data_IF_491295675193
#
_entry.id   IF_491295675193
#
_cell.length_a   1.000
_cell.length_b   1.000
_cell.length_c   1.000
_cell.angle_alpha   90.00
_cell.angle_beta   90.00
_cell.angle_gamma   90.00
#
_symmetry.space_group_name_H-M   'P 1'
#
loop_
_entity.id
_entity.type
_entity.pdbx_description
1 polymer ?
#
# COMPACT_ATOMS: atom_id res chain seq x y z
N UNK A 1 24.16 -10.96 37.24
CA UNK A 1 22.60 -11.03 37.27
C UNK A 1 21.31 -10.40 38.15
N UNK A 2 20.90 -9.12 37.35
CA UNK A 2 20.00 -8.66 38.08
C UNK A 2 18.68 -9.67 38.07
N UNK A 3 17.82 -9.91 39.25
CA UNK A 3 17.40 -10.87 38.99
C UNK A 3 15.27 -9.70 39.09
N UNK A 4 15.33 -10.11 38.19
CA UNK A 4 13.77 -9.51 37.92
C UNK A 4 12.62 -9.05 39.32
N UNK A 5 12.20 -7.98 39.89
CA UNK A 5 11.19 -7.94 40.83
C UNK A 5 10.31 -8.55 40.44
N UNK A 6 9.21 -9.11 41.19
CA UNK A 6 7.88 -9.95 41.20
C UNK A 6 7.05 -9.04 41.04
N UNK A 7 6.48 -7.91 40.70
CA UNK A 7 5.92 -7.42 39.99
C UNK A 7 6.10 -6.83 38.57
N UNK A 8 7.39 -7.08 38.18
CA UNK A 8 8.33 -6.39 36.87
C UNK A 8 7.76 -7.98 36.01
N UNK A 9 8.02 -9.17 36.83
CA UNK A 9 7.61 -10.73 36.34
C UNK A 9 6.39 -10.55 36.08
N UNK A 10 5.32 -10.25 36.89
CA UNK A 10 4.27 -10.29 36.62
C UNK A 10 3.72 -9.10 35.31
N UNK A 11 4.28 -8.17 35.47
CA UNK A 11 3.94 -6.77 34.13
C UNK A 11 4.46 -7.56 32.72
N UNK A 12 5.73 -8.36 33.09
CA UNK A 12 6.29 -9.13 31.85
C UNK A 12 5.12 -10.09 31.31
N UNK A 13 4.71 -10.78 32.28
CA UNK A 13 3.67 -11.59 31.43
C UNK A 13 2.29 -11.40 30.97
N UNK A 14 1.77 -10.59 31.54
CA UNK A 14 0.22 -9.34 30.59
C UNK A 14 1.03 -9.16 29.69
N UNK A 15 1.98 -8.22 29.38
CA UNK A 15 2.43 -7.74 27.81
C UNK A 15 2.56 -9.19 27.45
N UNK A 16 3.12 -10.00 27.72
CA UNK A 16 3.44 -11.39 26.62
C UNK A 16 1.78 -11.92 26.06
N UNK A 17 1.02 -12.15 26.93
CA UNK A 17 -0.26 -12.76 26.69
C UNK A 17 -1.16 -11.74 25.98
N UNK A 18 -1.04 -10.28 26.11
CA UNK A 18 -1.88 -9.37 25.74
C UNK A 18 -0.87 -9.63 24.06
N UNK A 19 -0.08 -9.47 23.76
CA UNK A 19 0.73 -9.59 22.41
C UNK A 19 0.65 -11.19 21.43
N UNK A 20 0.14 -12.33 22.34
CA UNK A 20 0.36 -13.10 21.86
C UNK A 20 -1.50 -13.38 21.17
N UNK A 21 -2.64 -12.93 22.16
CA UNK A 21 -4.08 -12.26 21.43
C UNK A 21 -3.82 -11.38 20.70
N UNK A 22 -3.20 -10.59 20.26
CA UNK A 22 -2.99 -9.69 19.22
C UNK A 22 -2.46 -10.43 18.09
N UNK A 23 -1.06 -11.12 18.27
CA UNK A 23 -0.80 -11.81 16.84
C UNK A 23 -2.08 -12.79 16.28
N UNK A 24 -2.03 -13.68 17.27
CA UNK A 24 -3.68 -14.12 16.61
C UNK A 24 -4.93 -13.54 15.73
N UNK A 25 -5.31 -12.53 16.79
CA UNK A 25 -6.22 -11.44 15.68
C UNK A 25 -5.71 -11.33 14.38
N UNK A 26 -4.28 -10.82 14.48
CA UNK A 26 -3.76 -10.56 13.25
C UNK A 26 -3.16 -11.28 12.48
N UNK A 27 -3.33 -12.76 12.55
CA UNK A 27 -3.50 -13.58 12.06
C UNK A 27 -4.93 -13.80 11.23
N UNK A 28 -5.59 -13.93 11.94
CA UNK A 28 -7.48 -14.13 11.52
C UNK A 28 -7.56 -13.21 10.78
N UNK A 29 -7.26 -12.25 10.71
CA UNK A 29 -7.39 -11.25 9.67
C UNK A 29 -6.61 -10.80 8.28
N UNK A 30 -5.51 -11.74 8.56
CA UNK A 30 -4.76 -11.96 7.59
C UNK A 30 -5.15 -12.88 6.70
N UNK A 31 -5.79 -14.00 7.36
CA UNK A 31 -6.79 -14.90 6.34
C UNK A 31 -8.12 -14.57 5.89
N UNK A 32 -8.49 -13.82 6.27
CA UNK A 32 -9.41 -12.90 5.76
C UNK A 32 -9.26 -12.41 4.77
N UNK A 33 -8.24 -11.35 4.65
CA UNK A 33 -7.62 -10.89 3.60
C UNK A 33 -7.41 -11.56 2.61
N UNK A 34 -6.54 -12.45 2.83
CA UNK A 34 -6.48 -13.85 1.56
C UNK A 34 -7.80 -14.44 1.46
N UNK A 35 -8.63 -14.86 1.72
CA UNK A 35 -9.90 -15.38 1.57
C UNK A 35 -10.61 -14.54 0.55
N UNK A 36 -10.46 -12.83 0.81
CA UNK A 36 -11.11 -11.98 -0.22
C UNK A 36 -10.28 -11.59 -1.25
N UNK A 37 -9.00 -12.16 -1.43
CA UNK A 37 -8.56 -11.91 -2.85
C UNK A 37 -8.94 -13.30 -3.79
N UNK A 38 -8.65 -14.48 -2.72
CA UNK A 38 -9.62 -15.77 -3.70
C UNK A 38 -10.94 -15.64 -4.03
N UNK A 39 -11.83 -14.75 -3.41
CA UNK A 39 -12.77 -14.41 -3.79
C UNK A 39 -12.64 -13.84 -5.28
N UNK A 40 -12.10 -12.63 -5.08
CA UNK A 40 -11.83 -11.44 -6.22
C UNK A 40 -11.54 -12.56 -7.48
N UNK A 41 -10.15 -13.53 -7.40
CA UNK A 41 -9.90 -13.96 -8.76
C UNK A 41 -10.68 -15.06 -8.98
N UNK A 42 -11.43 -15.63 -7.96
CA UNK A 42 -12.36 -16.75 -8.83
C UNK A 42 -13.39 -15.91 -9.38
N UNK A 43 -13.64 -14.69 -9.33
CA UNK A 43 -14.73 -13.90 -10.34
C UNK A 43 -13.62 -13.43 -11.05
N UNK A 44 -12.64 -13.59 -11.36
CA UNK A 44 -11.74 -13.15 -12.48
C UNK A 44 -10.99 -11.71 -12.47
N UNK A 45 -10.54 -11.43 -11.12
CA UNK A 45 -10.05 -10.02 -11.13
C UNK A 45 -8.40 -10.48 -10.84
N UNK A 46 -7.49 -9.89 -11.59
CA UNK A 46 -6.11 -9.57 -10.93
C UNK A 46 -5.76 -9.24 -9.44
N UNK A 47 -5.54 -10.15 -8.87
CA UNK A 47 -5.37 -10.10 -7.42
C UNK A 47 -4.29 -9.26 -7.39
N UNK A 48 -2.93 -9.39 -8.14
CA UNK A 48 -1.52 -8.66 -8.24
C UNK A 48 -2.05 -6.89 -8.65
N UNK A 49 -2.66 -6.62 -9.91
CA UNK A 49 -2.99 -5.29 -9.64
C UNK A 49 -3.97 -4.41 -8.80
N UNK A 50 -4.73 -5.59 -8.14
CA UNK A 50 -5.44 -4.84 -6.88
C UNK A 50 -4.74 -4.92 -5.68
N UNK A 51 -2.95 -5.56 -5.48
CA UNK A 51 -2.20 -5.49 -4.35
C UNK A 51 -2.09 -3.88 -4.86
N UNK A 52 -1.31 -3.91 -5.84
CA UNK A 52 -0.18 -2.54 -6.81
C UNK A 52 -1.60 -1.10 -6.22
N UNK A 53 -3.14 -1.24 -6.39
CA UNK A 53 -3.91 -0.18 -6.20
C UNK A 53 -4.10 0.03 -4.67
N UNK A 54 -3.99 -1.43 -3.63
CA UNK A 54 -4.23 -0.84 -2.37
C UNK A 54 -2.69 -0.48 -1.77
N UNK A 55 -1.77 -0.87 -2.49
CA UNK A 55 -0.39 -0.18 -2.19
C UNK A 55 -0.34 1.68 -2.69
N UNK A 56 -0.48 1.57 -4.13
CA UNK A 56 -1.19 3.41 -4.44
C UNK A 56 -1.99 3.99 -3.58
N UNK A 57 -3.00 3.22 -2.86
CA UNK A 57 -4.16 4.05 -1.91
C UNK A 57 -3.86 4.45 -0.29
N UNK A 58 -2.52 3.62 -0.40
CA UNK A 58 -2.07 3.90 1.04
C UNK A 58 -0.93 5.27 0.71
N UNK A 59 -0.59 5.74 -0.21
CA UNK A 59 0.05 6.98 -0.04
C UNK A 59 -0.68 8.26 -0.58
N UNK A 60 0.13 9.22 -0.24
CA UNK A 60 -0.53 11.06 -0.28
C UNK A 60 -1.14 11.20 -1.60
N UNK A 61 -2.12 12.12 -1.90
CA UNK A 61 -2.18 12.41 -3.46
C UNK A 61 -0.63 13.09 -3.85
N UNK A 62 -0.11 13.91 -3.47
CA UNK A 62 0.86 14.94 -3.66
C UNK A 62 2.08 13.54 -3.64
N UNK A 63 2.25 12.72 -3.16
CA UNK A 63 3.42 11.77 -3.26
C UNK A 63 3.24 10.72 -4.96
N UNK A 64 1.96 10.49 -4.68
CA UNK A 64 1.40 10.19 -6.33
C UNK A 64 1.62 10.48 -7.48
N UNK A 65 1.54 11.83 -7.14
CA UNK A 65 1.46 12.75 -8.85
C UNK A 65 2.92 13.36 -8.65
N UNK A 66 4.05 13.07 -7.58
CA UNK A 66 5.39 13.32 -7.84
C UNK A 66 6.18 12.25 -8.12
N UNK A 67 5.78 11.07 -7.72
CA UNK A 67 6.44 9.60 -8.13
C UNK A 67 6.05 9.56 -9.82
N UNK A 68 4.64 9.79 -10.36
CA UNK A 68 4.39 9.49 -11.61
C UNK A 68 4.82 10.74 -12.50
N UNK A 69 5.14 11.81 -11.99
CA UNK A 69 5.82 13.05 -12.80
C UNK A 69 7.21 12.16 -13.09
N UNK A 70 8.25 11.99 -12.12
CA UNK A 70 9.21 11.18 -12.17
C UNK A 70 9.18 10.09 -13.33
N UNK A 71 8.16 9.06 -13.16
CA UNK A 71 8.31 7.82 -13.87
C UNK A 71 8.05 8.52 -15.24
N UNK A 72 6.86 9.33 -15.58
CA UNK A 72 6.90 9.59 -16.76
C UNK A 72 8.10 10.28 -17.83
N UNK A 73 9.00 11.27 -16.62
CA UNK A 73 10.11 11.23 -17.26
C UNK A 73 11.14 10.58 -17.67
N UNK A 74 10.90 9.35 -17.26
CA UNK A 74 12.10 8.17 -17.01
C UNK A 74 11.28 7.58 -18.54
N UNK A 75 10.33 6.77 -18.38
CA UNK A 75 9.33 6.44 -19.48
C UNK A 75 9.53 7.38 -20.61
N UNK A 76 9.63 8.18 -20.74
CA UNK A 76 9.91 9.27 -22.45
C UNK A 76 11.15 9.15 -22.81
N UNK A 77 11.95 9.24 -22.01
CA UNK A 77 13.55 9.01 -22.09
C UNK A 77 13.90 7.74 -22.54
N UNK A 78 13.21 6.78 -22.23
CA UNK A 78 13.18 5.17 -23.06
C UNK A 78 12.25 5.05 -23.77
N UNK A 79 11.88 5.95 -24.26
CA UNK A 79 10.52 5.86 -25.61
C UNK A 79 9.66 4.57 -25.01
N UNK A 80 9.13 4.52 -23.72
CA UNK A 80 8.16 3.56 -23.48
C UNK A 80 6.58 4.49 -23.01
N UNK A 81 7.05 5.88 -22.73
CA UNK A 81 5.60 6.72 -23.23
C UNK A 81 5.28 6.44 -24.25
N UNK A 82 4.40 6.27 -24.86
CA UNK A 82 3.32 6.16 -25.89
C UNK A 82 2.92 7.33 -25.71
N UNK A 83 3.44 8.93 -26.79
CA UNK A 83 2.66 9.80 -27.21
C UNK A 83 1.30 10.13 -27.20
N UNK A 84 0.55 9.63 -26.30
CA UNK A 84 -0.62 9.66 -26.30
C UNK A 84 -1.23 10.51 -25.70
N UNK A 85 -0.97 12.01 -26.53
CA UNK A 85 -1.11 13.26 -26.88
C UNK A 85 -2.87 13.73 -26.07
N UNK A 86 -3.33 12.54 -26.34
CA UNK A 86 -4.91 12.58 -25.98
C UNK A 86 -5.48 12.48 -24.42
N UNK A 87 -4.71 12.76 -23.99
CA UNK A 87 -5.03 12.09 -21.90
C UNK A 87 -4.46 13.20 -21.37
N UNK A 88 -3.68 14.35 -21.84
CA UNK A 88 -3.51 15.84 -21.07
C UNK A 88 -4.73 16.84 -21.96
N UNK A 89 -5.68 17.11 -21.18
CA UNK A 89 -6.09 17.68 -21.78
C UNK A 89 -5.39 19.21 -21.86
N UNK A 90 -5.94 19.77 -23.16
CA UNK A 90 -4.72 21.40 -23.31
C UNK A 90 -4.05 22.07 -22.12
N UNK A 91 -3.20 21.84 -21.59
CA UNK A 91 -3.09 23.26 -20.85
C UNK A 91 -2.85 24.10 -21.76
N UNK A 92 -4.21 24.93 -21.56
CA UNK A 92 -4.85 26.35 -22.23
C UNK A 92 -3.39 27.22 -21.99
N UNK A 93 -2.42 27.27 -21.63
CA UNK A 93 -1.48 28.66 -22.58
C UNK A 93 -1.39 29.00 -23.75
N UNK A 94 -2.22 29.99 -23.81
CA UNK A 94 -2.12 31.00 -24.79
C UNK A 94 -3.44 31.12 -25.52
N UNK A 95 -4.44 31.91 -25.10
CA UNK A 95 -4.77 32.88 -26.00
C UNK A 95 -4.69 34.29 -24.86
N UNK A 96 -3.85 35.33 -24.99
CA UNK A 96 -3.67 36.19 -26.09
C UNK A 96 -4.84 36.71 -27.10
N UNK A 97 -5.58 37.59 -26.33
CA UNK A 97 -5.62 38.92 -26.85
C UNK A 97 -6.80 39.47 -25.48
#
# INVERSE_FOLDING_TARGET
>A
MTTLHGAAREHLRQFIEQIERLEEEKKAIAEDIRDKFAEAKAVGFDVKAMRQILKLRKKSKDDRDEEEAILITYMHALGMANDNEEMMPPVTAEAAE
#
